data_IF_312323204793
#
_entry.id   IF_312323204793
#
_cell.length_a   1.000
_cell.length_b   1.000
_cell.length_c   1.000
_cell.angle_alpha   90.00
_cell.angle_beta   90.00
_cell.angle_gamma   90.00
#
_symmetry.space_group_name_H-M   'P 1'
#
loop_
_entity.id
_entity.type
_entity.pdbx_description
1 polymer ?
#
# COMPACT_ATOMS: atom_id res chain seq x y z
N UNK A 1 -13.70 -10.85 -24.68
CA UNK A 1 -12.61 -10.50 -25.15
C UNK A 1 -12.43 -10.21 -23.26
N UNK A 2 -11.21 -10.83 -22.46
CA UNK A 2 -11.01 -10.31 -21.29
C UNK A 2 -10.66 -9.18 -21.59
N UNK A 3 -10.49 -8.16 -21.01
CA UNK A 3 -9.85 -6.82 -20.88
C UNK A 3 -8.27 -7.41 -20.22
N UNK A 4 -7.42 -7.85 -20.37
CA UNK A 4 -6.01 -7.88 -19.97
C UNK A 4 -5.77 -7.02 -19.51
N UNK A 5 -5.81 -5.61 -18.53
CA UNK A 5 -5.07 -4.69 -17.93
C UNK A 5 -3.29 -5.63 -17.73
N UNK A 6 -2.58 -4.27 -18.28
CA UNK A 6 -1.28 -4.61 -18.22
C UNK A 6 -0.77 -4.36 -16.49
N UNK A 7 -1.17 -5.20 -16.02
CA UNK A 7 -1.22 -5.21 -14.18
C UNK A 7 0.00 -5.80 -13.97
N UNK A 8 0.61 -6.14 -14.87
CA UNK A 8 1.92 -7.24 -14.64
C UNK A 8 3.12 -7.00 -15.48
N UNK A 9 2.84 -5.81 -16.37
CA UNK A 9 3.58 -4.78 -17.47
C UNK A 9 4.73 -4.06 -16.16
N UNK A 10 4.48 -3.99 -15.04
CA UNK A 10 4.98 -3.11 -13.95
C UNK A 10 5.22 -4.17 -12.65
N UNK A 11 6.43 -4.94 -12.45
CA UNK A 11 7.20 -5.16 -11.43
C UNK A 11 6.57 -6.22 -10.52
N UNK A 12 7.33 -7.11 -10.00
CA UNK A 12 6.67 -8.12 -8.89
C UNK A 12 5.99 -7.20 -8.30
N UNK A 13 4.73 -8.03 -7.09
CA UNK A 13 3.94 -8.26 -6.22
C UNK A 13 5.10 -7.74 -4.91
N UNK A 14 6.10 -8.34 -4.75
CA UNK A 14 6.68 -7.93 -3.83
C UNK A 14 7.25 -6.25 -3.56
N UNK A 15 7.31 -5.88 -4.77
CA UNK A 15 7.67 -4.51 -4.71
C UNK A 15 6.61 -3.61 -5.31
N UNK A 16 5.69 -3.84 -5.69
CA UNK A 16 4.38 -2.89 -6.08
C UNK A 16 3.53 -2.85 -4.66
N UNK A 17 3.14 -4.01 -3.76
CA UNK A 17 2.48 -3.52 -2.94
C UNK A 17 2.63 -2.59 -1.69
N UNK A 18 4.10 -3.03 -1.37
CA UNK A 18 4.59 -1.97 -0.07
C UNK A 18 4.75 -0.45 -0.79
N UNK A 19 4.80 -0.35 -2.28
CA UNK A 19 4.73 0.96 -2.84
C UNK A 19 3.43 1.72 -2.44
N UNK A 20 2.17 0.68 -2.90
CA UNK A 20 0.24 1.25 -2.45
C UNK A 20 0.96 1.05 -1.04
N UNK A 21 0.86 0.73 0.07
CA UNK A 21 1.39 0.33 1.19
C UNK A 21 1.80 2.02 1.69
N UNK A 22 3.15 2.40 1.08
CA UNK A 22 3.75 3.71 1.56
C UNK A 22 3.10 4.99 0.92
N UNK A 23 2.43 5.07 -0.48
CA UNK A 23 1.91 5.68 -1.08
C UNK A 23 0.49 6.05 -0.07
N UNK A 24 -0.44 5.10 0.34
CA UNK A 24 -1.81 5.44 1.32
C UNK A 24 -1.36 5.92 2.54
N UNK A 25 -0.50 5.14 3.32
CA UNK A 25 -0.25 5.22 4.80
C UNK A 25 0.83 6.50 4.64
N UNK A 26 1.77 6.97 4.23
CA UNK A 26 2.65 7.89 4.34
C UNK A 26 2.58 9.08 3.73
N UNK A 27 2.14 8.85 2.39
CA UNK A 27 1.99 9.99 1.61
C UNK A 27 0.43 10.27 1.32
N UNK A 28 -0.32 10.01 2.09
CA UNK A 28 -1.80 10.17 1.72
C UNK A 28 -2.42 10.47 0.60
N UNK A 29 -1.80 9.81 0.26
CA UNK A 29 -2.79 10.06 -1.35
C UNK A 29 -4.14 9.06 -1.69
N UNK A 30 -4.89 8.95 -2.46
CA UNK A 30 -6.36 8.57 -2.51
C UNK A 30 -5.85 7.48 -3.30
N UNK A 31 -6.64 6.43 -3.26
CA UNK A 31 -6.61 5.37 -4.16
C UNK A 31 -6.35 5.61 -5.27
N UNK A 32 -7.05 6.23 -5.91
CA UNK A 32 -7.06 6.39 -7.45
C UNK A 32 -5.55 7.38 -7.76
N UNK A 33 -5.16 8.17 -7.00
CA UNK A 33 -3.88 8.84 -7.13
C UNK A 33 -2.74 7.51 -7.66
N UNK A 34 -2.74 6.44 -6.23
CA UNK A 34 -1.91 5.83 -6.42
C UNK A 34 -1.97 4.94 -7.90
N UNK A 35 -2.64 4.47 -8.38
CA UNK A 35 -3.31 3.95 -9.48
C UNK A 35 -2.77 4.55 -10.80
N UNK A 36 -3.02 6.23 -11.05
CA UNK A 36 -2.67 7.07 -11.65
C UNK A 36 -1.15 7.09 -11.81
N UNK A 37 -0.43 7.08 -10.26
CA UNK A 37 1.05 7.23 -10.14
C UNK A 37 1.82 6.06 -10.54
N UNK A 38 0.92 4.51 -9.99
CA UNK A 38 1.94 3.87 -10.48
C UNK A 38 1.20 2.44 -11.87
N UNK A 39 0.55 3.04 -12.51
CA UNK A 39 -0.35 2.12 -13.51
C UNK A 39 -0.35 3.34 -14.75
N UNK A 40 -0.57 4.09 -14.35
CA UNK A 40 -0.97 5.69 -15.54
C UNK A 40 -2.33 5.22 -16.06
N UNK A 41 -3.40 4.90 -15.14
CA UNK A 41 -4.97 4.74 -15.27
C UNK A 41 -5.58 5.34 -14.19
N UNK A 42 -6.43 5.61 -14.28
CA UNK A 42 -7.83 6.20 -13.79
C UNK A 42 -9.36 5.27 -14.05
N UNK A 43 -8.80 3.43 -14.84
CA UNK A 43 -9.81 2.89 -15.07
C UNK A 43 -10.10 1.98 -14.11
N UNK A 44 -9.44 1.56 -12.62
CA UNK A 44 -9.52 0.72 -12.08
C UNK A 44 -10.88 1.52 -10.40
N UNK A 45 -10.61 3.18 -10.74
CA UNK A 45 -11.84 4.08 -9.85
C UNK A 45 -10.75 3.78 -8.64
N UNK A 46 -9.74 3.51 -7.66
CA UNK A 46 -9.27 3.04 -6.81
C UNK A 46 -9.66 1.37 -6.36
N UNK A 47 -10.34 0.74 -6.90
CA UNK A 47 -10.83 -0.93 -6.80
C UNK A 47 -9.54 -1.65 -6.55
N UNK A 48 -8.34 -1.58 -7.55
CA UNK A 48 -7.16 -2.02 -7.08
C UNK A 48 -6.34 -2.17 -6.32
N UNK A 49 -5.95 -0.83 -5.92
CA UNK A 49 -5.28 -0.30 -4.54
C UNK A 49 -6.07 -0.61 -3.73
N UNK A 50 -7.21 -0.32 -3.19
CA UNK A 50 -7.98 -0.69 -2.17
C UNK A 50 -8.49 -2.47 -1.75
N UNK A 51 -8.24 -3.36 -2.93
CA UNK A 51 -7.63 -4.76 -2.74
C UNK A 51 -6.90 -5.20 -2.52
N UNK A 52 -5.72 -4.61 -2.82
CA UNK A 52 -4.12 -5.16 -1.90
C UNK A 52 -4.27 -4.14 -0.95
N UNK A 53 -4.79 -3.04 -0.13
CA UNK A 53 -5.02 -2.80 0.89
C UNK A 53 -5.74 -3.89 2.09
N UNK A 54 -6.46 -3.89 1.30
CA UNK A 54 -7.70 -4.69 2.06
C UNK A 54 -7.21 -6.08 2.59
N UNK A 55 -6.69 -6.99 1.48
CA UNK A 55 -5.93 -7.97 1.45
C UNK A 55 -4.60 -8.10 2.77
N UNK A 56 -3.90 -6.89 2.98
CA UNK A 56 -3.64 -6.83 4.31
C UNK A 56 -3.90 -6.19 5.43
N UNK A 57 -5.71 -6.38 5.11
CA UNK A 57 -6.22 -5.67 6.78
C UNK A 57 -5.74 -4.23 6.95
N UNK A 58 -5.62 -3.30 5.61
CA UNK A 58 -5.56 -2.08 6.06
C UNK A 58 -6.66 -1.31 5.63
N UNK A 59 -7.38 -0.67 6.21
CA UNK A 59 -8.87 -0.39 6.22
C UNK A 59 -8.63 1.43 5.71
N UNK A 60 -9.43 1.14 4.32
CA UNK A 60 -9.38 2.14 3.10
C UNK A 60 -10.65 3.39 3.52
N UNK A 61 -11.81 2.56 4.26
CA UNK A 61 -12.83 3.67 4.38
C UNK A 61 -12.57 4.58 5.58
N UNK A 62 -11.58 4.14 6.24
CA UNK A 62 -11.15 4.95 7.71
C UNK A 62 -10.11 5.85 7.83
N UNK A 63 -9.96 6.41 8.87
CA UNK A 63 -8.53 7.22 9.15
C UNK A 63 -7.15 6.78 8.22
N UNK A 64 -7.02 5.92 7.88
CA UNK A 64 -5.25 5.54 7.85
C UNK A 64 -4.60 6.39 7.05
N UNK A 65 -5.60 6.90 6.00
CA UNK A 65 -5.41 7.47 4.57
C UNK A 65 -4.04 8.84 5.50
N UNK A 66 -2.71 8.35 5.14
CA UNK A 66 -1.64 9.34 5.48
C UNK A 66 -1.40 9.53 6.80
N UNK A 67 -2.00 8.36 7.86
CA UNK A 67 -1.71 8.23 9.44
C UNK A 67 -0.14 8.36 10.13
N UNK A 68 0.60 7.62 8.68
CA UNK A 68 2.18 7.95 8.80
C UNK A 68 3.03 9.01 8.35
N UNK A 69 1.91 10.23 7.79
CA UNK A 69 2.83 11.43 7.23
C UNK A 69 3.40 12.37 8.32
N UNK A 70 4.77 12.81 7.61
CA UNK A 70 5.96 12.82 8.45
C UNK A 70 6.35 11.99 9.67
N UNK A 71 6.67 11.18 9.34
CA UNK A 71 6.94 9.49 9.95
C UNK A 71 8.05 8.91 9.02
N UNK A 72 9.15 8.09 9.63
CA UNK A 72 9.93 7.71 8.93
C UNK A 72 9.48 5.98 9.01
N UNK A 73 9.86 5.71 7.95
CA UNK A 73 9.82 3.91 7.93
C UNK A 73 10.32 3.06 8.60
N UNK A 74 11.65 3.07 8.89
CA UNK A 74 12.61 2.76 10.94
C UNK A 74 11.32 2.69 11.98
N UNK A 75 10.67 3.71 12.00
CA UNK A 75 9.76 4.45 13.14
C UNK A 75 9.06 3.63 12.84
N UNK A 76 8.01 3.75 11.74
CA UNK A 76 6.74 2.92 11.77
C UNK A 76 6.89 1.34 11.71
N UNK A 77 7.87 1.39 10.91
CA UNK A 77 8.40 -0.28 11.22
C UNK A 77 8.54 -0.98 12.47
N UNK A 78 9.23 -0.21 13.46
CA UNK A 78 9.62 -0.73 14.92
C UNK A 78 8.24 -0.56 15.58
N UNK A 79 7.45 0.64 15.62
CA UNK A 79 6.56 0.63 16.23
C UNK A 79 5.48 -0.46 16.06
N UNK A 80 5.20 -1.17 14.47
CA UNK A 80 4.22 -1.83 14.21
C UNK A 80 4.85 -3.05 14.39
N UNK A 81 6.14 -3.70 14.80
CA UNK A 81 6.51 -4.78 15.05
C UNK A 81 6.39 -5.28 16.91
N UNK A 82 6.03 -3.72 17.64
CA UNK A 82 5.52 -3.78 19.07
C UNK A 82 4.15 -4.18 18.88
N UNK A 83 3.33 -4.04 18.10
CA UNK A 83 2.07 -4.19 17.86
C UNK A 83 1.56 -6.00 18.30
N UNK A 84 0.89 -5.78 18.74
CA UNK A 84 -0.14 -7.79 19.24
C UNK A 84 -0.94 -7.88 18.13
N UNK A 85 -1.03 -7.03 17.22
CA UNK A 85 -1.60 -7.44 15.80
C UNK A 85 -1.01 -7.64 14.91
N UNK A 86 -1.34 -8.90 14.32
CA UNK A 86 -0.57 -9.94 13.25
C UNK A 86 -0.52 -9.14 11.82
N UNK A 87 -1.78 -8.40 11.48
CA UNK A 87 -1.58 -7.55 10.58
C UNK A 87 -0.80 -6.57 10.73
N UNK A 88 -0.42 -5.86 11.60
CA UNK A 88 0.30 -4.68 11.58
C UNK A 88 2.14 -5.21 11.53
N UNK A 89 2.25 -5.91 12.12
CA UNK A 89 3.77 -7.38 11.97
C UNK A 89 3.81 -7.77 10.59
N UNK A 90 2.60 -8.01 9.79
CA UNK A 90 2.37 -8.56 8.48
C UNK A 90 3.19 -7.03 7.30
N UNK A 91 2.20 -6.30 7.20
CA UNK A 91 2.76 -4.82 7.00
C UNK A 91 3.96 -3.95 6.90
N UNK A 92 4.49 -4.65 8.49
CA UNK A 92 6.17 -3.90 8.96
C UNK A 92 7.01 -4.80 8.26
N UNK A 93 7.01 -6.55 8.01
CA UNK A 93 7.64 -7.09 7.15
C UNK A 93 7.81 -6.69 5.79
N UNK A 94 6.87 -6.88 5.14
CA UNK A 94 6.78 -6.05 3.89
C UNK A 94 7.69 -4.39 3.17
N UNK A 95 7.37 -3.69 4.54
CA UNK A 95 8.04 -2.25 4.67
C UNK A 95 9.28 -2.44 4.71
N UNK A 96 9.29 -3.67 5.84
CA UNK A 96 11.06 -3.52 5.95
C UNK A 96 11.56 -3.94 5.04
N UNK A 97 10.74 -5.23 3.76
CA UNK A 97 12.07 -5.88 3.08
C UNK A 97 12.23 -5.12 2.04
N UNK A 98 11.15 -4.30 1.72
CA UNK A 98 11.47 -3.31 0.77
C UNK A 98 12.92 -2.32 0.98
N UNK A 99 12.10 -1.41 1.67
CA UNK A 99 12.73 -0.74 2.50
C UNK A 99 13.73 -0.33 3.64
N UNK A 100 14.31 -1.54 3.84
CA UNK A 100 15.04 -1.42 5.20
C UNK A 100 16.26 -3.02 4.88
#
# INVERSE_FOLDING_TARGET
MFKTYDLFDHRNLEDLIPEIIYYYLFQGLSLTQIEVKLFKTESYKGWLSKTFLNYYSIDTEGENKGIFEGKTIPEVVEGLYRSSNVAHVGVAKLLKSKYL
#
